data_IF_980046311757
#
_entry.id   IF_980046311757
#
_cell.length_a   1.000
_cell.length_b   1.000
_cell.length_c   1.000
_cell.angle_alpha   90.00
_cell.angle_beta   90.00
_cell.angle_gamma   90.00
#
_symmetry.space_group_name_H-M   'P 1'
#
loop_
_entity.id
_entity.type
_entity.pdbx_description
1 polymer ?
#
# COMPACT_ATOMS: atom_id res chain seq x y z
N UNK A 1 -1.41 81.02 68.44
CA UNK A 1 -0.07 80.10 68.05
C UNK A 1 -0.90 78.39 68.39
N UNK A 2 -1.30 78.49 66.91
CA UNK A 2 -0.99 77.75 65.95
C UNK A 2 -1.03 76.41 66.52
N UNK A 3 -1.75 75.72 65.38
CA UNK A 3 -2.25 74.01 66.08
C UNK A 3 -2.91 74.05 65.09
N UNK A 4 -2.46 73.75 63.60
CA UNK A 4 -3.45 73.16 62.23
C UNK A 4 -2.57 72.96 60.92
N UNK A 5 -1.47 72.78 61.24
CA UNK A 5 -0.31 72.46 59.82
C UNK A 5 -0.13 71.10 59.80
N UNK A 6 -0.23 70.34 60.32
CA UNK A 6 0.72 68.91 60.61
C UNK A 6 -0.05 67.76 59.94
N UNK A 7 -1.81 67.37 60.28
CA UNK A 7 -2.71 66.39 59.16
C UNK A 7 -2.68 66.90 57.84
N UNK A 8 -2.29 68.11 57.05
CA UNK A 8 -2.59 68.13 56.01
C UNK A 8 -1.70 67.62 55.32
N UNK A 9 -0.22 67.47 55.78
CA UNK A 9 1.01 67.13 55.06
C UNK A 9 0.99 65.50 55.17
N UNK A 10 0.64 64.68 56.20
CA UNK A 10 0.79 63.47 56.17
C UNK A 10 -0.28 62.85 55.16
N UNK A 11 -1.76 63.22 55.24
CA UNK A 11 -2.25 62.70 54.18
C UNK A 11 -1.97 63.17 52.31
N UNK A 12 -1.35 64.07 52.65
CA UNK A 12 -0.45 64.49 51.15
C UNK A 12 -0.11 63.17 50.81
N UNK A 13 1.40 63.11 51.86
CA UNK A 13 2.41 61.94 51.56
C UNK A 13 2.15 60.57 51.42
N UNK A 14 0.48 60.41 52.07
CA UNK A 14 0.17 58.90 51.61
C UNK A 14 -0.47 58.66 50.42
N UNK A 15 -1.09 59.86 49.99
CA UNK A 15 -1.51 59.59 48.69
C UNK A 15 -0.79 59.89 47.59
N UNK A 16 0.39 60.48 47.86
CA UNK A 16 1.28 60.45 46.83
C UNK A 16 2.33 58.85 47.15
N UNK A 17 2.43 58.52 48.07
CA UNK A 17 2.64 57.17 47.73
C UNK A 17 1.50 55.91 47.33
N UNK A 18 0.42 56.25 47.64
CA UNK A 18 -0.33 55.15 46.74
C UNK A 18 -0.52 55.49 45.54
N UNK A 19 -0.17 56.44 44.68
CA UNK A 19 0.02 57.55 43.03
C UNK A 19 0.90 56.70 42.52
N UNK A 20 2.37 56.66 43.97
CA UNK A 20 3.09 56.13 43.39
C UNK A 20 3.13 54.65 43.21
N UNK A 21 2.69 53.80 43.89
CA UNK A 21 2.46 52.39 43.67
C UNK A 21 1.34 51.52 42.46
N UNK A 22 0.13 52.85 42.32
CA UNK A 22 -0.25 53.07 41.21
C UNK A 22 0.35 53.22 40.15
N UNK A 23 1.58 54.16 39.46
CA UNK A 23 2.36 54.34 38.85
C UNK A 23 3.16 53.12 38.84
N UNK A 24 3.67 51.93 39.79
CA UNK A 24 4.25 50.95 39.54
C UNK A 24 3.86 49.80 38.55
N UNK A 25 2.11 49.66 39.79
CA UNK A 25 1.18 48.64 38.92
C UNK A 25 1.05 48.68 37.78
N UNK A 26 0.60 49.91 36.67
CA UNK A 26 0.26 50.55 35.63
C UNK A 26 1.70 50.10 34.39
N UNK A 27 2.93 50.39 35.15
CA UNK A 27 3.97 50.21 34.26
C UNK A 27 3.91 48.55 34.28
N UNK A 28 3.97 47.93 35.26
CA UNK A 28 3.93 46.32 35.46
C UNK A 28 3.15 46.23 34.17
N UNK A 29 1.64 46.13 34.27
CA UNK A 29 0.45 45.99 33.49
C UNK A 29 0.96 46.01 32.11
N UNK A 30 1.50 47.17 31.91
CA UNK A 30 2.22 48.10 30.41
C UNK A 30 2.99 46.82 30.00
N UNK A 31 3.77 46.33 30.72
CA UNK A 31 4.80 45.27 30.14
C UNK A 31 4.25 44.12 30.20
N UNK A 32 3.76 43.40 30.69
CA UNK A 32 2.83 42.27 31.04
C UNK A 32 1.83 41.99 29.49
N UNK A 33 1.14 43.39 29.19
CA UNK A 33 0.22 43.50 27.97
C UNK A 33 1.23 43.69 26.92
N UNK A 34 2.51 44.30 26.82
CA UNK A 34 3.26 43.92 25.83
C UNK A 34 4.07 42.68 25.43
N UNK A 35 4.38 41.67 26.31
CA UNK A 35 4.57 40.36 26.73
C UNK A 35 3.56 39.45 25.92
N UNK A 36 2.51 39.54 26.32
CA UNK A 36 1.43 38.86 25.69
C UNK A 36 1.01 39.20 24.35
N UNK A 37 1.22 40.73 24.00
CA UNK A 37 1.26 40.60 22.32
C UNK A 37 2.19 40.25 21.56
N UNK A 38 3.58 40.15 22.24
CA UNK A 38 4.48 38.94 20.93
C UNK A 38 4.14 37.76 21.58
N UNK A 39 3.82 37.39 22.77
CA UNK A 39 3.24 36.06 23.00
C UNK A 39 2.34 35.68 21.44
N UNK A 40 1.39 36.67 21.16
CA UNK A 40 0.10 36.54 20.20
C UNK A 40 0.65 36.37 19.06
N UNK A 41 1.43 37.17 18.53
CA UNK A 41 2.34 37.35 17.00
C UNK A 41 3.25 35.95 16.97
N UNK A 42 4.26 35.60 17.85
CA UNK A 42 4.14 34.45 17.60
C UNK A 42 3.18 33.05 17.39
N UNK A 43 2.07 33.18 17.95
CA UNK A 43 1.03 31.97 17.95
C UNK A 43 0.51 31.95 16.79
N UNK A 44 0.37 33.47 16.07
CA UNK A 44 0.03 33.80 14.94
C UNK A 44 0.69 33.45 13.96
N UNK A 45 2.31 32.87 13.65
CA UNK A 45 2.92 32.71 13.03
C UNK A 45 3.45 31.35 12.78
N UNK A 46 2.80 30.66 14.15
CA UNK A 46 3.16 29.24 14.16
C UNK A 46 1.58 28.56 13.30
N UNK A 47 0.61 29.02 13.95
CA UNK A 47 -0.81 28.64 13.40
C UNK A 47 -0.59 29.10 11.52
N UNK A 48 -0.26 29.81 11.41
CA UNK A 48 -0.09 30.06 9.68
C UNK A 48 0.98 28.68 8.80
N UNK A 49 1.91 28.64 9.72
CA UNK A 49 2.88 27.86 9.25
C UNK A 49 2.38 26.29 9.57
N UNK A 50 1.49 26.10 10.09
CA UNK A 50 1.04 24.87 10.91
C UNK A 50 -0.22 24.47 9.61
N UNK A 51 -0.87 25.45 9.30
CA UNK A 51 -2.02 25.76 8.22
C UNK A 51 -1.22 25.00 6.80
N UNK A 52 -0.38 25.78 6.50
CA UNK A 52 0.62 25.57 5.33
C UNK A 52 1.24 23.88 5.54
N UNK A 53 1.33 23.00 6.40
CA UNK A 53 1.87 22.60 6.59
C UNK A 53 0.88 21.48 6.15
N UNK A 54 -0.51 21.40 6.97
CA UNK A 54 -1.45 20.59 7.18
C UNK A 54 -2.08 20.67 5.14
N UNK A 55 -2.68 22.43 4.79
CA UNK A 55 -2.69 21.67 3.10
C UNK A 55 -1.76 21.21 2.51
N UNK A 56 -0.50 21.12 2.21
CA UNK A 56 1.02 20.45 1.76
C UNK A 56 0.45 18.86 2.36
N UNK A 57 0.14 18.81 3.36
CA UNK A 57 -0.10 17.12 4.06
C UNK A 57 -1.18 16.06 2.98
N UNK A 58 -2.40 17.38 2.90
CA UNK A 58 -3.94 17.03 2.34
C UNK A 58 -3.40 16.96 1.03
N UNK A 59 -2.64 17.88 0.65
CA UNK A 59 -2.84 17.20 -1.34
C UNK A 59 -1.60 16.20 -1.16
N UNK A 60 -0.70 16.12 -0.39
CA UNK A 60 0.35 14.85 -0.58
C UNK A 60 -0.84 13.53 -0.75
N UNK A 61 -1.43 13.36 0.52
CA UNK A 61 -2.79 12.16 0.69
C UNK A 61 -3.65 12.13 -0.31
N UNK A 62 -4.52 13.01 -0.96
CA UNK A 62 -5.15 13.43 -2.30
C UNK A 62 -4.37 12.36 -3.27
N UNK A 63 -3.17 13.18 -3.81
CA UNK A 63 -2.29 12.18 -4.67
C UNK A 63 -2.32 10.80 -4.18
N UNK A 64 -1.56 10.64 -3.14
CA UNK A 64 -1.64 8.86 -2.92
C UNK A 64 -2.84 7.95 -3.18
N UNK A 65 -3.69 8.67 -2.59
CA UNK A 65 -5.44 8.06 -2.70
C UNK A 65 -4.93 7.87 -4.29
N UNK A 66 -5.27 8.84 -5.24
CA UNK A 66 -5.29 8.43 -6.40
C UNK A 66 -4.45 7.54 -6.97
N UNK A 67 -3.33 7.75 -6.88
CA UNK A 67 -2.29 6.75 -7.10
C UNK A 67 -2.40 5.46 -7.04
N UNK A 68 -2.82 5.65 -5.38
CA UNK A 68 -3.43 3.86 -4.89
C UNK A 68 -4.68 3.37 -5.83
N UNK A 69 -5.72 3.92 -5.80
CA UNK A 69 -6.52 3.63 -6.79
C UNK A 69 -6.55 2.83 -8.06
N UNK A 70 -5.61 3.61 -8.83
CA UNK A 70 -5.17 3.46 -10.04
C UNK A 70 -4.19 2.70 -10.10
N UNK A 71 -3.83 2.45 -9.11
CA UNK A 71 -2.53 0.98 -8.94
C UNK A 71 -3.56 -0.10 -8.86
N UNK A 72 -4.64 -0.10 -7.64
CA UNK A 72 -5.48 -0.91 -7.36
C UNK A 72 -6.23 -1.80 -9.22
N UNK A 73 -6.53 -0.54 -9.73
CA UNK A 73 -7.41 -0.98 -11.00
C UNK A 73 -6.63 -1.71 -12.04
N UNK A 74 -4.99 -1.43 -12.11
CA UNK A 74 -4.00 -1.82 -13.11
C UNK A 74 -4.12 -3.38 -12.39
N UNK A 75 -3.95 -3.35 -11.11
CA UNK A 75 -3.82 -4.72 -10.58
C UNK A 75 -4.69 -5.55 -10.96
N UNK A 76 -6.30 -5.28 -10.83
CA UNK A 76 -7.00 -5.86 -10.94
C UNK A 76 -7.85 -6.17 -12.78
N UNK A 77 -7.05 -5.58 -13.46
CA UNK A 77 -6.57 -5.99 -14.88
C UNK A 77 -5.90 -6.82 -15.28
N UNK A 78 -4.52 -6.38 -14.56
CA UNK A 78 -3.63 -7.70 -15.01
C UNK A 78 -3.95 -8.97 -14.05
N UNK A 79 -4.54 -8.93 -13.51
CA UNK A 79 -4.90 -10.44 -12.64
C UNK A 79 -5.84 -11.33 -13.77
N UNK A 80 -7.01 -10.49 -13.87
CA UNK A 80 -7.87 -10.89 -14.95
C UNK A 80 -7.12 -11.41 -16.37
N UNK A 81 -6.24 -10.75 -17.03
CA UNK A 81 -5.81 -11.16 -17.65
C UNK A 81 -4.53 -12.36 -17.68
N UNK A 82 -4.22 -12.19 -16.46
CA UNK A 82 -3.26 -13.44 -16.46
C UNK A 82 -4.23 -14.89 -16.18
N UNK A 83 -5.49 -14.28 -15.58
CA UNK A 83 -6.23 -15.95 -15.20
C UNK A 83 -6.63 -16.02 -16.76
N UNK A 84 -6.86 -15.31 -17.57
CA UNK A 84 -7.67 -15.72 -19.00
C UNK A 84 -6.46 -16.79 -19.75
N UNK A 85 -5.35 -15.81 -19.73
CA UNK A 85 -4.44 -16.49 -19.97
C UNK A 85 -3.66 -17.81 -19.52
N UNK A 86 -4.05 -18.65 -18.54
CA UNK A 86 -3.70 -19.13 -17.65
C UNK A 86 -4.73 -20.19 -18.25
N UNK A 87 -5.98 -20.14 -18.01
CA UNK A 87 -6.93 -20.80 -18.93
C UNK A 87 -7.03 -20.75 -20.57
N UNK A 88 -6.30 -20.21 -21.09
CA UNK A 88 -5.91 -20.53 -22.20
C UNK A 88 -4.67 -21.38 -22.73
N UNK A 89 -3.68 -21.31 -21.85
CA UNK A 89 -2.60 -22.37 -21.67
C UNK A 89 -3.31 -23.49 -21.54
N UNK A 90 -4.02 -23.60 -20.28
CA UNK A 90 -4.78 -25.23 -20.14
C UNK A 90 -5.07 -25.37 -21.05
N UNK A 91 -6.00 -24.96 -21.77
CA UNK A 91 -6.89 -25.85 -22.76
C UNK A 91 -6.02 -26.22 -23.79
N UNK A 92 -4.99 -25.41 -24.49
CA UNK A 92 -4.04 -25.64 -25.39
C UNK A 92 -3.57 -26.88 -25.06
N UNK A 93 -2.91 -27.06 -23.88
CA UNK A 93 -2.15 -28.17 -23.34
C UNK A 93 -2.72 -29.28 -23.37
N UNK A 94 -4.23 -29.25 -22.80
CA UNK A 94 -5.22 -29.82 -23.17
C UNK A 94 -5.33 -30.93 -24.30
N UNK A 95 -5.93 -29.69 -25.43
CA UNK A 95 -6.24 -29.76 -26.86
C UNK A 95 -4.45 -30.56 -27.39
N UNK A 96 -3.64 -30.55 -27.03
CA UNK A 96 -2.25 -31.02 -27.22
C UNK A 96 -2.07 -32.01 -27.09
N UNK A 97 -2.67 -32.40 -25.91
CA UNK A 97 -2.16 -33.63 -25.38
C UNK A 97 -3.88 -34.73 -25.55
N UNK A 98 -4.72 -34.12 -26.54
CA UNK A 98 -6.20 -35.32 -26.41
C UNK A 98 -5.76 -36.46 -26.89
N UNK A 99 -4.93 -36.46 -28.28
CA UNK A 99 -5.07 -37.98 -28.85
C UNK A 99 -3.43 -38.46 -28.20
N UNK A 100 -2.81 -38.29 -27.17
CA UNK A 100 -2.23 -38.21 -26.42
C UNK A 100 -2.17 -39.66 -25.51
N UNK A 101 -1.60 -40.78 -25.59
CA UNK A 101 -1.84 -42.35 -24.58
C UNK A 101 -1.18 -42.44 -23.93
N UNK A 102 -1.17 -42.10 -22.08
CA UNK A 102 0.03 -42.79 -21.61
C UNK A 102 -0.28 -44.22 -21.24
N UNK A 103 0.92 -45.14 -21.15
CA UNK A 103 1.30 -46.34 -21.10
C UNK A 103 1.56 -46.59 -19.82
N UNK A 104 1.45 -47.40 -18.97
CA UNK A 104 2.25 -47.66 -17.62
C UNK A 104 2.32 -48.95 -16.97
N UNK A 105 3.30 -49.20 -16.36
CA UNK A 105 3.46 -50.59 -15.58
C UNK A 105 4.34 -51.40 -16.83
N UNK A 106 4.96 -50.85 -18.18
CA UNK A 106 6.00 -51.52 -18.88
C UNK A 106 7.22 -51.63 -18.41
N UNK A 107 7.83 -52.93 -18.36
CA UNK A 107 8.93 -53.13 -18.14
C UNK A 107 9.94 -52.19 -18.43
N UNK A 108 11.12 -51.19 -18.11
CA UNK A 108 11.70 -50.94 -19.09
C UNK A 108 13.06 -51.64 -20.30
N UNK A 109 12.70 -51.54 -21.07
CA UNK A 109 13.61 -52.08 -22.10
C UNK A 109 13.17 -53.32 -22.88
N UNK A 110 11.46 -53.33 -22.61
CA UNK A 110 10.72 -54.41 -23.55
C UNK A 110 10.46 -54.37 -24.74
N UNK A 111 10.38 -52.98 -25.11
CA UNK A 111 10.44 -52.58 -26.80
C UNK A 111 11.45 -53.37 -27.48
N UNK A 112 12.64 -53.60 -26.63
CA UNK A 112 13.91 -53.42 -27.43
C UNK A 112 14.61 -52.03 -28.53
N UNK A 113 14.40 -52.22 -29.52
CA UNK A 113 15.04 -51.20 -30.81
C UNK A 113 13.54 -51.01 -31.44
N UNK A 114 12.62 -51.19 -31.56
CA UNK A 114 11.37 -50.82 -31.73
C UNK A 114 10.25 -50.50 -31.01
N UNK A 115 10.21 -49.21 -30.58
CA UNK A 115 8.81 -48.84 -29.15
C UNK A 115 7.66 -48.54 -30.30
N UNK A 116 7.85 -47.99 -31.43
CA UNK A 116 6.55 -47.60 -32.33
C UNK A 116 5.82 -49.29 -32.23
N UNK A 117 6.20 -50.02 -33.03
CA UNK A 117 5.82 -51.52 -33.35
C UNK A 117 5.72 -52.10 -32.17
N UNK A 118 6.03 -51.84 -30.87
CA UNK A 118 6.06 -52.51 -29.80
C UNK A 118 4.44 -51.98 -29.09
N UNK A 119 4.30 -50.99 -29.20
CA UNK A 119 3.20 -50.03 -28.60
C UNK A 119 1.87 -50.21 -29.77
N UNK A 120 2.14 -50.71 -30.86
CA UNK A 120 1.30 -51.18 -32.08
C UNK A 120 0.64 -53.02 -31.21
N UNK A 121 1.74 -53.56 -31.14
CA UNK A 121 1.87 -54.77 -30.94
C UNK A 121 0.78 -55.27 -29.55
N UNK A 122 0.92 -54.27 -28.16
CA UNK A 122 0.12 -54.07 -27.07
C UNK A 122 -1.22 -54.04 -27.53
N UNK A 123 -1.49 -53.02 -28.40
CA UNK A 123 -2.99 -52.60 -28.37
C UNK A 123 -3.41 -53.98 -29.63
N UNK A 124 -2.84 -54.15 -30.41
CA UNK A 124 -3.53 -55.57 -31.29
C UNK A 124 -3.36 -56.79 -30.44
N UNK A 125 -3.20 -56.96 -29.35
CA UNK A 125 -2.88 -58.35 -28.60
C UNK A 125 -4.15 -58.08 -27.36
N UNK A 126 -3.42 -56.79 -26.43
CA UNK A 126 -4.87 -56.19 -25.42
C UNK A 126 -6.24 -55.78 -25.76
N UNK A 127 -6.02 -55.27 -26.59
CA UNK A 127 -7.10 -54.70 -27.32
C UNK A 127 -8.19 -55.37 -28.39
N UNK A 128 -8.01 -56.48 -29.02
CA UNK A 128 -8.24 -57.38 -29.86
C UNK A 128 -8.42 -56.93 -31.25
N UNK A 129 -7.77 -55.56 -31.52
CA UNK A 129 -8.10 -54.72 -32.84
C UNK A 129 -7.35 -55.39 -34.13
N UNK A 130 -7.88 -55.38 -34.97
CA UNK A 130 -7.28 -55.93 -36.38
C UNK A 130 -6.26 -54.63 -36.89
N UNK A 131 -4.90 -54.96 -37.29
CA UNK A 131 -4.25 -54.43 -37.57
C UNK A 131 -4.57 -53.36 -38.76
N UNK A 132 -5.45 -53.58 -39.44
CA UNK A 132 -5.85 -52.89 -41.07
C UNK A 132 -6.84 -51.90 -40.24
N UNK A 133 -6.93 -51.58 -39.20
CA UNK A 133 -8.06 -50.30 -38.79
C UNK A 133 -7.59 -48.94 -38.91
N UNK A 134 -6.49 -48.86 -39.72
CA UNK A 134 -6.19 -47.22 -39.92
C UNK A 134 -5.73 -46.27 -38.73
N UNK A 135 -5.11 -47.37 -37.83
CA UNK A 135 -4.16 -46.36 -36.59
C UNK A 135 -3.12 -46.09 -37.21
N UNK A 136 -2.75 -44.76 -37.17
CA UNK A 136 -1.07 -43.86 -37.15
C UNK A 136 -0.90 -43.55 -35.84
N UNK A 137 0.20 -44.26 -35.47
CA UNK A 137 1.12 -43.33 -34.87
C UNK A 137 2.21 -42.69 -35.09
N UNK A 138 1.66 -41.31 -34.47
CA UNK A 138 2.69 -39.88 -35.38
C UNK A 138 4.40 -40.31 -34.49
N UNK A 139 3.62 -40.65 -33.12
CA UNK A 139 5.68 -40.72 -32.12
C UNK A 139 4.80 -41.61 -30.89
N UNK A 140 6.13 -42.80 -30.39
CA UNK A 140 5.92 -43.27 -29.16
C UNK A 140 7.03 -42.37 -28.59
N UNK A 141 7.01 -42.45 -27.13
CA UNK A 141 8.53 -41.92 -26.48
C UNK A 141 8.14 -42.36 -24.85
N UNK A 142 9.37 -42.85 -24.49
CA UNK A 142 9.10 -43.22 -22.82
C UNK A 142 9.13 -41.61 -22.39
N UNK A 143 8.15 -41.63 -21.22
CA UNK A 143 7.83 -40.40 -20.22
C UNK A 143 8.70 -40.33 -19.39
N UNK A 144 9.54 -39.09 -19.76
CA UNK A 144 10.45 -38.75 -18.67
C UNK A 144 9.60 -38.72 -17.19
N UNK A 145 10.56 -39.20 -16.44
CA UNK A 145 10.54 -39.37 -15.15
C UNK A 145 10.68 -38.45 -14.21
N UNK A 146 10.29 -37.89 -13.63
CA UNK A 146 10.92 -36.25 -12.56
C UNK A 146 10.59 -36.88 -11.24
#
# INVERSE_FOLDING_TARGET
MEAQGGGQATRADDTKSELASINSLLRGIATDVSSVKMGLEVLQSTVEKLGGRMSEAEARISNLEDVSNRRGASIDSTAAQVKKLQDKVTYLEDAGRRNNVRITGIPENAEKQDLPGFVLSIFAEKLDLEVDMGFELERACHAMHY
#
